data_IF_622401738378
#
_entry.id   IF_622401738378
#
_cell.length_a   1.000
_cell.length_b   1.000
_cell.length_c   1.000
_cell.angle_alpha   90.00
_cell.angle_beta   90.00
_cell.angle_gamma   90.00
#
_symmetry.space_group_name_H-M   'P 1'
#
loop_
_entity.id
_entity.type
_entity.pdbx_description
1 polymer ?
#
# COMPACT_ATOMS: atom_id res chain seq x y z
N UNK A 1 8.80 -3.52 37.56
CA UNK A 1 7.78 -3.91 36.85
C UNK A 1 6.26 -3.08 36.76
N UNK A 2 6.23 -2.85 36.06
CA UNK A 2 5.27 -2.80 35.17
C UNK A 2 3.96 -3.29 34.33
N UNK A 3 2.72 -3.61 35.12
CA UNK A 3 1.83 -3.91 34.69
C UNK A 3 1.41 -3.08 33.37
N UNK A 4 1.51 -3.59 31.76
CA UNK A 4 0.88 -2.92 31.00
C UNK A 4 -0.79 -3.49 31.28
N UNK A 5 -1.41 -2.29 31.21
CA UNK A 5 -2.62 -2.10 31.30
C UNK A 5 -3.59 -2.92 29.69
N UNK A 6 -3.55 -4.01 29.27
CA UNK A 6 -4.40 -4.68 28.77
C UNK A 6 -5.83 -3.81 28.35
N UNK A 7 -5.57 -2.99 27.57
CA UNK A 7 -6.90 -2.28 27.10
C UNK A 7 -7.89 -3.70 26.10
N UNK A 8 -8.96 -4.19 26.49
CA UNK A 8 -9.78 -5.16 25.81
C UNK A 8 -10.80 -4.14 24.33
N UNK A 9 -9.95 -3.49 23.82
CA UNK A 9 -10.61 -2.82 22.68
C UNK A 9 -10.37 -3.99 21.55
N UNK A 10 -11.58 -4.46 20.99
CA UNK A 10 -11.97 -5.33 20.13
C UNK A 10 -10.96 -4.75 18.98
N UNK A 11 -9.41 -5.44 18.81
CA UNK A 11 -8.60 -5.68 17.90
C UNK A 11 -9.28 -6.88 16.71
N UNK A 12 -9.32 -5.96 15.85
CA UNK A 12 -9.47 -6.53 14.00
C UNK A 12 -8.12 -7.69 14.18
N UNK A 13 -8.37 -8.96 14.00
CA UNK A 13 -7.41 -9.73 13.66
C UNK A 13 -7.71 -10.73 12.37
N UNK A 14 -6.40 -10.64 11.32
CA UNK A 14 -6.72 -11.60 10.14
C UNK A 14 -6.00 -12.92 10.57
N UNK A 15 -7.14 -13.34 9.97
CA UNK A 15 -6.54 -15.41 10.30
C UNK A 15 -6.95 -16.03 9.42
N UNK A 16 -6.53 -17.74 9.99
CA UNK A 16 -7.46 -18.40 8.79
C UNK A 16 -9.29 -18.74 9.49
N UNK A 17 -10.00 -18.67 8.77
CA UNK A 17 -11.47 -18.81 9.51
C UNK A 17 -11.57 -19.97 8.94
N UNK A 18 -12.18 -20.96 10.07
CA UNK A 18 -12.69 -22.32 9.91
C UNK A 18 -13.72 -22.26 9.23
N UNK A 19 -14.42 -22.75 8.88
CA UNK A 19 -15.85 -23.16 7.48
C UNK A 19 -16.43 -24.33 8.12
N UNK A 20 -16.11 -25.20 8.71
CA UNK A 20 -16.48 -26.20 9.58
C UNK A 20 -16.16 -26.94 11.20
N UNK A 21 -16.58 -27.76 11.54
CA UNK A 21 -16.35 -27.34 12.58
C UNK A 21 -15.02 -28.18 13.64
N UNK A 22 -14.62 -29.75 12.24
CA UNK A 22 -13.34 -30.36 12.40
C UNK A 22 -12.20 -28.98 11.93
N UNK A 23 -12.26 -28.35 11.82
CA UNK A 23 -11.44 -27.08 10.98
C UNK A 23 -11.28 -26.26 12.59
N UNK A 24 -12.70 -25.87 13.48
CA UNK A 24 -12.22 -25.53 14.32
C UNK A 24 -11.89 -25.87 15.69
N UNK A 25 -12.09 -27.50 15.47
CA UNK A 25 -11.29 -27.86 16.32
C UNK A 25 -9.81 -28.55 16.49
N UNK A 26 -9.72 -28.42 14.68
CA UNK A 26 -7.91 -28.36 14.78
C UNK A 26 -6.85 -27.32 15.15
N UNK A 27 -7.65 -26.01 15.12
CA UNK A 27 -7.43 -24.85 15.23
C UNK A 27 -7.13 -24.76 16.71
N UNK A 28 -8.10 -25.07 17.35
CA UNK A 28 -8.28 -25.02 19.04
C UNK A 28 -7.50 -25.59 19.66
N UNK A 29 -7.38 -27.32 19.27
CA UNK A 29 -6.25 -28.03 19.62
C UNK A 29 -4.94 -27.64 19.82
N UNK A 30 -4.59 -26.37 18.90
CA UNK A 30 -3.10 -26.47 18.85
C UNK A 30 -2.49 -26.91 17.76
N UNK A 31 -3.14 -28.03 17.02
CA UNK A 31 -2.73 -28.80 16.22
C UNK A 31 -1.96 -28.22 14.71
N UNK A 32 -3.29 -26.95 14.67
CA UNK A 32 -2.72 -26.30 13.29
C UNK A 32 -2.36 -25.03 13.69
N UNK A 33 -0.98 -24.63 14.27
CA UNK A 33 -0.64 -22.91 14.65
C UNK A 33 -0.44 -22.33 13.32
N UNK A 34 -1.69 -21.09 13.84
CA UNK A 34 -2.21 -20.51 12.83
C UNK A 34 -1.16 -19.29 12.00
N UNK A 35 -0.41 -19.02 13.01
CA UNK A 35 0.98 -17.80 12.47
C UNK A 35 1.59 -18.48 11.92
N UNK A 36 2.28 -19.71 11.88
CA UNK A 36 3.02 -20.33 10.65
C UNK A 36 2.23 -21.09 9.17
N UNK A 37 0.83 -21.14 9.49
CA UNK A 37 0.15 -21.17 8.21
C UNK A 37 -0.51 -20.24 7.35
N UNK A 38 -0.38 -18.97 8.55
CA UNK A 38 -0.55 -17.55 7.68
C UNK A 38 0.59 -17.11 6.89
N UNK A 39 1.90 -16.85 7.72
CA UNK A 39 3.15 -16.40 7.30
C UNK A 39 3.03 -17.43 5.78
N UNK A 40 3.14 -18.82 5.39
CA UNK A 40 3.43 -19.60 4.37
C UNK A 40 2.37 -19.35 3.42
N UNK A 41 1.27 -19.39 3.56
CA UNK A 41 0.25 -18.75 2.54
C UNK A 41 0.17 -17.77 2.51
N UNK A 42 0.63 -16.96 3.10
CA UNK A 42 0.25 -15.16 2.92
C UNK A 42 1.82 -14.90 1.15
N UNK A 43 2.83 -15.58 1.75
CA UNK A 43 3.63 -15.01 0.61
C UNK A 43 3.10 -15.90 -0.86
N UNK A 44 2.66 -17.04 -0.68
CA UNK A 44 1.84 -17.15 -1.80
C UNK A 44 0.88 -16.59 -2.39
N UNK A 45 0.22 -16.21 -1.55
CA UNK A 45 -1.72 -15.35 -2.00
C UNK A 45 -0.89 -14.14 -2.77
N UNK A 46 0.35 -13.50 -1.77
CA UNK A 46 0.87 -12.25 -1.89
C UNK A 46 1.26 -11.99 -3.26
N UNK A 47 2.37 -12.71 -3.28
CA UNK A 47 2.88 -12.88 -4.53
C UNK A 47 1.64 -13.19 -6.12
N UNK A 48 1.10 -14.05 -5.97
CA UNK A 48 -0.39 -14.45 -6.71
C UNK A 48 -1.25 -13.49 -6.98
N UNK A 49 -1.69 -12.54 -6.48
CA UNK A 49 -1.82 -11.42 -6.36
C UNK A 49 -1.37 -10.06 -7.39
N UNK A 50 0.02 -9.83 -6.60
CA UNK A 50 1.11 -9.12 -6.73
C UNK A 50 1.04 -9.16 -8.66
N UNK A 51 1.29 -10.42 -8.74
CA UNK A 51 1.63 -10.96 -10.26
C UNK A 51 0.39 -10.58 -11.09
N UNK A 52 -0.52 -10.99 -10.47
CA UNK A 52 -1.79 -10.96 -12.05
C UNK A 52 -2.06 -9.04 -11.98
N UNK A 53 -1.87 -8.42 -11.12
CA UNK A 53 -1.89 -7.11 -10.47
C UNK A 53 -1.11 -6.38 -11.85
N UNK A 54 0.51 -7.06 -12.05
CA UNK A 54 1.61 -6.56 -12.91
C UNK A 54 1.19 -6.83 -14.20
N UNK A 55 0.62 -8.00 -14.55
CA UNK A 55 0.24 -8.63 -15.64
C UNK A 55 -0.78 -7.71 -16.00
N UNK A 56 -1.60 -7.27 -15.85
CA UNK A 56 -3.24 -6.21 -16.20
C UNK A 56 -4.06 -7.68 -16.34
N UNK A 57 -4.01 -8.56 -15.61
CA UNK A 57 -5.34 -9.52 -15.19
C UNK A 57 -6.41 -9.20 -14.85
N UNK A 58 -6.82 -8.53 -14.32
CA UNK A 58 -7.86 -7.96 -13.34
C UNK A 58 -8.47 -7.02 -14.25
N UNK A 59 -7.36 -6.02 -14.80
CA UNK A 59 -7.59 -5.18 -16.13
C UNK A 59 -8.48 -6.24 -17.32
N UNK A 60 -7.77 -6.90 -17.70
CA UNK A 60 -8.38 -7.62 -18.73
C UNK A 60 -9.77 -8.13 -18.48
N UNK A 61 -10.33 -8.44 -17.63
CA UNK A 61 -11.73 -9.01 -17.06
C UNK A 61 -12.75 -7.86 -16.57
N UNK A 62 -11.99 -6.61 -17.18
CA UNK A 62 -12.92 -5.37 -16.35
C UNK A 62 -14.33 -5.33 -17.27
N UNK A 63 -14.45 -5.48 -18.74
CA UNK A 63 -15.51 -5.60 -19.90
C UNK A 63 -16.47 -6.19 -19.40
N UNK A 64 -15.78 -7.96 -18.74
CA UNK A 64 -16.85 -8.49 -18.78
C UNK A 64 -15.66 -9.81 -18.57
N UNK A 65 -16.61 -11.05 -18.13
CA UNK A 65 -16.38 -12.88 -18.13
C UNK A 65 -15.24 -12.92 -19.53
N UNK A 66 -13.86 -13.04 -19.33
CA UNK A 66 -13.57 -14.06 -20.44
C UNK A 66 -13.17 -16.03 -20.48
N UNK A 67 -12.85 -16.20 -20.85
CA UNK A 67 -12.25 -17.60 -20.54
C UNK A 67 -10.10 -17.47 -20.65
N UNK A 68 -9.13 -18.44 -20.26
CA UNK A 68 -8.34 -18.52 -20.00
C UNK A 68 -7.58 -17.63 -21.15
N UNK A 69 -7.76 -18.15 -22.54
CA UNK A 69 -6.88 -18.07 -23.87
C UNK A 69 -7.17 -16.95 -23.91
N UNK A 70 -8.38 -15.82 -23.80
CA UNK A 70 -8.70 -14.84 -24.21
C UNK A 70 -7.70 -13.74 -23.46
N UNK A 71 -7.94 -14.07 -21.83
CA UNK A 71 -7.11 -13.78 -20.87
C UNK A 71 -5.77 -12.83 -21.44
N UNK A 72 -5.38 -14.89 -21.46
CA UNK A 72 -3.80 -15.11 -22.09
C UNK A 72 -3.50 -13.81 -23.28
N UNK A 73 -4.12 -14.34 -24.38
CA UNK A 73 -3.72 -13.44 -25.29
C UNK A 73 -3.70 -11.83 -25.26
N UNK A 74 -4.83 -11.29 -24.34
CA UNK A 74 -4.94 -9.94 -23.67
C UNK A 74 -3.72 -9.11 -23.13
N UNK A 75 -3.54 -10.52 -22.25
CA UNK A 75 -2.00 -10.43 -21.37
C UNK A 75 -0.93 -10.44 -21.59
N UNK A 76 -0.62 -10.81 -22.95
CA UNK A 76 0.82 -11.23 -23.39
C UNK A 76 1.16 -12.41 -22.59
N UNK A 77 0.56 -13.32 -22.05
CA UNK A 77 1.11 -14.38 -21.43
C UNK A 77 0.93 -16.05 -21.61
N UNK A 78 1.83 -16.71 -20.99
CA UNK A 78 1.03 -18.68 -21.58
C UNK A 78 -0.19 -18.85 -21.37
N UNK A 79 -0.96 -18.91 -21.93
CA UNK A 79 -2.39 -19.79 -21.98
C UNK A 79 -2.92 -20.69 -20.39
N UNK A 80 -1.71 -21.88 -20.58
CA UNK A 80 -2.05 -22.65 -19.31
C UNK A 80 -1.47 -22.24 -17.86
N UNK A 81 -0.42 -21.19 -18.34
CA UNK A 81 -0.02 -20.28 -16.78
C UNK A 81 -0.98 -19.48 -16.30
N UNK A 82 -1.60 -18.85 -17.40
CA UNK A 82 -2.69 -17.77 -17.14
C UNK A 82 -3.93 -18.51 -16.38
N UNK A 83 -4.26 -20.48 -16.96
CA UNK A 83 -5.35 -20.78 -16.48
C UNK A 83 -4.94 -20.98 -14.93
N UNK A 84 -3.88 -21.77 -14.68
CA UNK A 84 -3.12 -21.33 -13.44
C UNK A 84 -3.42 -20.27 -12.68
N UNK A 85 -3.06 -19.37 -12.57
CA UNK A 85 -3.23 -18.02 -12.30
C UNK A 85 -4.11 -17.85 -11.88
N UNK A 86 -5.18 -17.40 -12.77
CA UNK A 86 -6.87 -17.34 -12.37
C UNK A 86 -7.41 -18.78 -11.81
N UNK A 87 -7.15 -19.56 -11.57
CA UNK A 87 -7.60 -20.38 -11.01
C UNK A 87 -6.77 -20.59 -9.04
N UNK A 88 -6.08 -19.83 -9.25
CA UNK A 88 -5.39 -19.29 -7.76
C UNK A 88 -6.08 -18.48 -7.08
N UNK A 89 -6.44 -17.52 -8.44
CA UNK A 89 -6.93 -15.82 -7.89
C UNK A 89 -8.86 -16.43 -7.93
N UNK A 90 -9.38 -17.38 -8.24
CA UNK A 90 -11.05 -17.98 -7.83
C UNK A 90 -10.43 -18.78 -6.33
N UNK A 91 -9.37 -19.27 -6.09
CA UNK A 91 -9.00 -19.99 -5.19
C UNK A 91 -8.98 -18.76 -3.87
N UNK A 92 -8.59 -18.07 -3.86
CA UNK A 92 -8.63 -17.14 -3.08
C UNK A 92 -9.56 -15.89 -2.95
N UNK A 93 -10.81 -16.07 -3.58
CA UNK A 93 -12.01 -14.98 -3.58
C UNK A 93 -12.60 -13.99 -4.21
N UNK A 94 -11.42 -13.66 -5.00
CA UNK A 94 -10.91 -12.57 -6.06
C UNK A 94 -11.60 -12.76 -7.26
N UNK A 95 -11.61 -14.06 -8.50
CA UNK A 95 -12.30 -13.97 -9.06
C UNK A 95 -13.61 -15.36 -9.00
N UNK A 96 -14.62 -15.35 -9.64
CA UNK A 96 -15.36 -16.13 -10.29
C UNK A 96 -15.35 -17.26 -11.57
N UNK A 97 -15.65 -18.47 -11.26
CA UNK A 97 -15.61 -19.01 -12.98
C UNK A 97 -16.75 -19.82 -13.27
N UNK A 98 -17.26 -19.65 -14.56
CA UNK A 98 -18.42 -20.09 -14.66
C UNK A 98 -18.77 -20.43 -16.14
N UNK A 99 -18.81 -21.95 -16.24
CA UNK A 99 -18.69 -22.28 -17.82
C UNK A 99 -17.30 -22.05 -18.45
N UNK A 100 -16.46 -22.27 -17.82
CA UNK A 100 -14.55 -22.09 -18.24
C UNK A 100 -14.88 -20.46 -18.41
N UNK A 101 -15.55 -19.77 -17.91
CA UNK A 101 -15.35 -18.32 -18.60
C UNK A 101 -14.81 -17.82 -17.06
N UNK A 102 -13.86 -16.56 -16.34
CA UNK A 102 -13.58 -16.09 -15.19
C UNK A 102 -14.18 -14.81 -15.35
N UNK A 103 -14.52 -14.11 -14.43
CA UNK A 103 -14.84 -13.05 -13.61
C UNK A 103 -14.64 -12.41 -12.46
N UNK A 104 -14.60 -11.08 -12.48
CA UNK A 104 -14.09 -10.19 -11.18
C UNK A 104 -15.38 -10.35 -9.72
N UNK A 105 -15.04 -10.70 -8.70
CA UNK A 105 -15.83 -10.74 -7.56
C UNK A 105 -15.93 -9.22 -7.76
N UNK A 106 -17.11 -8.48 -7.32
CA UNK A 106 -17.32 -7.03 -6.70
C UNK A 106 -16.37 -6.48 -5.86
N UNK A 107 -15.72 -7.11 -4.81
CA UNK A 107 -14.27 -6.96 -4.23
C UNK A 107 -13.37 -6.72 -4.97
N UNK A 108 -12.93 -7.59 -5.53
CA UNK A 108 -11.77 -7.31 -6.91
C UNK A 108 -11.78 -6.27 -7.68
N UNK A 109 -12.65 -5.58 -8.60
CA UNK A 109 -13.47 -5.04 -9.12
C UNK A 109 -13.26 -3.72 -8.37
N UNK A 110 -13.81 -3.04 -7.30
CA UNK A 110 -13.65 -2.06 -6.48
C UNK A 110 -12.17 -1.96 -5.88
N UNK A 111 -11.32 -2.76 -5.64
CA UNK A 111 -10.16 -2.55 -5.22
C UNK A 111 -8.98 -3.38 -5.93
N UNK A 112 -9.11 -4.19 -7.14
CA UNK A 112 -8.06 -4.06 -7.77
C UNK A 112 -7.76 -3.70 -9.72
N UNK A 113 -9.17 -3.02 -9.76
CA UNK A 113 -9.00 -2.41 -11.04
C UNK A 113 -8.53 -0.93 -10.50
N UNK A 114 -7.61 -0.18 -11.65
CA UNK A 114 -7.30 1.05 -12.00
C UNK A 114 -8.07 1.91 -11.60
N UNK A 115 -9.37 1.86 -11.65
CA UNK A 115 -10.72 2.90 -11.75
C UNK A 115 -11.42 2.03 -10.57
N UNK A 116 -11.08 1.16 -9.99
CA UNK A 116 -12.14 1.04 -8.78
C UNK A 116 -12.09 2.13 -7.48
N UNK A 117 -13.63 2.04 -6.88
CA UNK A 117 -13.53 2.82 -6.13
C UNK A 117 -12.65 3.01 -4.80
N UNK A 118 -11.76 2.14 -4.54
CA UNK A 118 -10.62 2.07 -3.56
C UNK A 118 -9.61 1.07 -3.49
N UNK A 119 -9.11 1.62 -5.04
CA UNK A 119 -7.98 1.00 -6.01
C UNK A 119 -6.89 1.14 -4.94
N UNK A 120 -6.44 -0.37 -4.71
CA UNK A 120 -5.13 -0.82 -4.57
C UNK A 120 -4.19 -1.20 -5.12
N UNK A 121 -4.26 -1.08 -6.52
CA UNK A 121 -3.71 -1.45 -8.24
C UNK A 121 -2.51 -1.14 -7.65
N UNK A 122 -2.08 0.06 -7.37
CA UNK A 122 -0.79 1.38 -7.36
C UNK A 122 0.13 0.45 -6.24
N UNK A 123 -0.77 0.18 -5.11
CA UNK A 123 -0.34 -0.48 -3.98
C UNK A 123 0.61 -2.07 -3.80
N UNK A 124 -0.48 -2.63 -4.63
CA UNK A 124 0.44 -4.07 -5.32
C UNK A 124 1.47 -3.63 -6.22
N UNK A 125 1.51 -3.09 -6.77
CA UNK A 125 2.40 -2.72 -8.20
C UNK A 125 3.85 -2.08 -6.48
N UNK A 126 3.39 -1.35 -5.72
CA UNK A 126 4.71 -0.72 -4.99
C UNK A 126 5.19 -2.27 -4.04
N UNK A 127 4.08 -2.90 -3.55
CA UNK A 127 4.50 -4.49 -3.00
C UNK A 127 5.54 -5.53 -3.65
N UNK A 128 4.92 -5.26 -5.38
CA UNK A 128 5.88 -6.12 -6.12
C UNK A 128 7.17 -5.75 -6.44
N UNK A 129 7.43 -4.54 -6.46
CA UNK A 129 8.61 -3.58 -6.25
C UNK A 129 9.33 -4.14 -4.87
N UNK A 130 8.80 -3.74 -3.57
CA UNK A 130 8.99 -3.49 -2.23
C UNK A 130 9.67 -5.54 -2.16
N UNK A 131 9.28 -6.12 -2.80
CA UNK A 131 9.47 -7.84 -2.82
C UNK A 131 11.18 -8.00 -2.31
N UNK A 132 12.24 -7.38 -3.17
CA UNK A 132 13.47 -7.14 -3.23
C UNK A 132 13.97 -6.75 -2.19
N UNK A 133 13.19 -5.65 -1.68
CA UNK A 133 13.95 -5.27 -0.01
C UNK A 133 13.97 -6.50 1.00
N UNK A 134 12.53 -7.08 0.59
CA UNK A 134 12.76 -8.02 1.98
C UNK A 134 13.78 -8.72 1.95
N UNK A 135 14.35 -9.54 0.88
CA UNK A 135 15.82 -10.23 0.62
C UNK A 135 16.67 -9.84 1.79
N UNK A 136 16.81 -8.53 2.04
CA UNK A 136 17.88 -8.06 3.14
C UNK A 136 17.45 -7.88 4.62
N UNK A 137 16.32 -8.25 4.85
CA UNK A 137 15.60 -8.68 6.27
C UNK A 137 16.99 -9.46 6.74
N UNK A 138 16.80 -10.41 6.74
CA UNK A 138 18.32 -11.02 7.49
C UNK A 138 19.72 -10.46 7.68
N UNK A 139 20.14 -9.55 6.89
CA UNK A 139 21.34 -8.69 6.58
C UNK A 139 20.88 -7.71 7.97
N UNK A 140 19.86 -7.18 7.79
CA UNK A 140 19.40 -5.68 8.62
C UNK A 140 19.41 -6.53 10.13
N UNK A 141 18.67 -7.74 10.27
CA UNK A 141 18.46 -8.07 11.72
C UNK A 141 20.17 -8.85 12.08
N UNK A 142 20.94 -9.03 11.51
CA UNK A 142 21.92 -9.29 11.99
C UNK A 142 22.90 -8.44 11.84
N UNK A 143 23.27 -6.98 11.39
CA UNK A 143 24.07 -6.34 11.32
C UNK A 143 23.58 -4.47 12.26
N UNK A 144 22.13 -4.43 12.39
CA UNK A 144 21.48 -2.96 12.29
C UNK A 144 21.36 -1.86 11.03
N UNK A 145 22.16 -2.74 10.22
CA UNK A 145 22.48 -1.41 9.03
C UNK A 145 21.03 -1.12 8.09
N UNK A 146 20.24 -0.11 8.31
CA UNK A 146 18.72 -0.05 7.30
C UNK A 146 19.70 0.17 5.65
N UNK A 147 18.72 -0.97 4.99
CA UNK A 147 18.89 -0.60 3.74
C UNK A 147 18.02 0.23 2.94
N UNK A 148 19.08 1.32 2.55
CA UNK A 148 18.58 2.79 2.10
C UNK A 148 18.07 2.81 0.48
N UNK A 149 16.97 2.39 0.40
CA UNK A 149 16.21 2.16 -0.36
C UNK A 149 15.77 3.57 -1.55
N UNK A 150 15.72 4.87 -0.51
CA UNK A 150 15.60 5.80 -1.58
C UNK A 150 16.05 6.54 -2.14
N UNK A 151 17.67 6.08 -1.59
CA UNK A 151 19.14 6.50 -2.59
C UNK A 151 19.04 5.79 -3.40
N UNK A 152 18.66 4.35 -3.87
CA UNK A 152 19.28 3.67 -4.53
C UNK A 152 17.97 3.53 -6.33
N UNK A 153 16.32 4.38 -5.75
CA UNK A 153 15.62 4.37 -6.31
C UNK A 153 15.55 4.68 -7.45
N UNK A 154 15.23 4.26 -9.20
CA UNK A 154 15.73 4.92 -10.06
C UNK A 154 13.95 5.95 -9.99
N UNK A 155 14.25 6.79 -11.13
CA UNK A 155 12.82 8.08 -11.03
C UNK A 155 11.73 7.26 -11.24
N UNK A 156 11.64 5.92 -12.12
CA UNK A 156 10.25 4.78 -12.16
C UNK A 156 10.04 4.35 -11.10
N UNK A 157 11.24 3.72 -10.56
CA UNK A 157 10.82 3.02 -9.34
C UNK A 157 10.26 4.01 -8.20
N UNK A 158 10.85 5.27 -7.87
CA UNK A 158 10.35 6.53 -7.13
C UNK A 158 8.58 6.98 -7.94
N UNK A 159 8.33 7.07 -8.78
CA UNK A 159 7.10 7.34 -9.14
C UNK A 159 5.95 5.96 -8.99
N UNK A 160 6.34 4.33 -9.03
CA UNK A 160 5.88 3.49 -8.11
C UNK A 160 5.43 3.47 -6.86
N UNK A 161 6.55 4.14 -6.07
CA UNK A 161 6.58 4.55 -5.18
C UNK A 161 5.52 5.40 -4.33
N UNK A 162 5.36 6.61 -5.29
CA UNK A 162 4.50 7.56 -4.92
C UNK A 162 3.35 7.13 -4.85
N UNK A 163 2.56 6.29 -6.11
CA UNK A 163 1.61 6.15 -6.31
C UNK A 163 1.20 4.79 -5.77
N UNK A 164 1.92 4.36 -5.29
CA UNK A 164 1.48 2.78 -4.55
C UNK A 164 1.48 3.31 -2.77
N UNK A 165 1.71 4.51 -2.46
CA UNK A 165 1.99 5.11 -1.57
C UNK A 165 0.65 6.26 -0.73
N UNK A 166 0.04 6.87 -1.93
CA UNK A 166 -1.09 7.30 -2.48
C UNK A 166 -2.37 6.17 -2.32
N UNK A 167 -2.16 4.97 -2.68
CA UNK A 167 -3.42 4.02 -2.36
C UNK A 167 -4.15 4.04 -0.94
N UNK A 168 -5.41 4.29 -1.02
CA UNK A 168 -5.64 4.07 0.18
C UNK A 168 -5.73 5.21 1.47
N UNK A 169 -5.07 6.36 0.83
CA UNK A 169 -4.62 7.24 1.88
C UNK A 169 -5.89 8.22 2.37
N UNK A 170 -6.60 7.97 1.10
CA UNK A 170 -7.84 9.53 1.52
C UNK A 170 -8.50 8.96 2.87
N UNK A 171 -8.70 7.67 3.34
CA UNK A 171 -9.28 7.37 5.02
C UNK A 171 -8.70 7.49 5.57
N UNK A 172 -7.51 7.77 6.09
CA UNK A 172 -6.82 7.42 6.92
C UNK A 172 -6.18 9.09 7.09
N UNK A 173 -6.07 9.64 6.19
CA UNK A 173 -5.64 11.23 5.78
C UNK A 173 -7.11 11.92 6.57
N UNK A 174 -8.82 11.52 6.06
CA UNK A 174 -9.50 12.24 6.96
C UNK A 174 -9.51 12.15 8.28
N UNK A 175 -9.46 10.67 8.56
CA UNK A 175 -9.41 10.26 10.21
C UNK A 175 -8.08 11.24 11.01
N UNK A 176 -6.95 11.46 10.53
CA UNK A 176 -6.19 12.21 11.13
C UNK A 176 -6.39 13.55 11.19
N UNK A 177 -7.20 14.34 10.26
CA UNK A 177 -7.23 15.87 10.37
C UNK A 177 -8.80 16.04 11.13
N UNK A 178 -9.09 14.38 11.29
CA UNK A 178 -10.60 14.95 12.38
C UNK A 178 -9.92 14.89 13.53
N UNK A 179 -8.86 13.76 14.31
CA UNK A 179 -8.21 13.31 15.17
C UNK A 179 -7.14 14.42 15.88
N UNK A 180 -6.21 14.75 14.91
CA UNK A 180 -5.01 15.81 15.35
C UNK A 180 -5.23 16.74 16.18
N UNK A 181 -4.98 16.98 17.09
CA UNK A 181 -5.12 17.99 17.97
C UNK A 181 -4.53 19.70 17.67
N UNK A 182 -4.92 20.11 17.42
CA UNK A 182 -4.25 21.27 16.71
C UNK A 182 -4.64 22.78 17.69
N UNK A 183 -3.72 23.50 18.17
CA UNK A 183 -3.90 24.12 18.90
C UNK A 183 -4.83 25.76 17.74
N UNK A 184 -5.63 26.22 19.05
CA UNK A 184 -6.94 27.09 18.70
C UNK A 184 -6.57 28.27 17.52
N UNK A 185 -5.48 29.04 18.03
CA UNK A 185 -4.94 29.92 16.65
C UNK A 185 -3.68 29.18 16.07
N UNK A 186 -3.52 27.70 15.99
CA UNK A 186 -2.54 27.42 14.44
C UNK A 186 -2.99 28.11 13.56
N UNK A 187 -1.56 28.67 12.96
CA UNK A 187 -1.69 29.39 11.00
C UNK A 187 -1.14 28.55 10.41
N UNK A 188 -0.15 27.88 10.76
CA UNK A 188 1.30 27.36 10.04
C UNK A 188 1.38 25.49 10.56
N UNK A 189 1.67 24.74 9.90
CA UNK A 189 1.90 23.43 10.09
C UNK A 189 3.17 23.49 8.94
N UNK A 190 3.96 22.46 9.93
CA UNK A 190 5.13 21.97 8.71
C UNK A 190 5.10 20.77 8.74
N UNK A 191 5.22 19.38 7.81
CA UNK A 191 4.48 18.63 7.94
C UNK A 191 6.33 17.82 6.89
N UNK A 192 6.90 16.90 7.96
CA UNK A 192 7.95 16.72 7.35
C UNK A 192 7.90 15.44 6.92
N UNK A 193 8.62 15.14 5.83
CA UNK A 193 8.46 13.79 5.10
C UNK A 193 7.21 13.76 4.63
N UNK A 194 6.36 14.96 4.19
CA UNK A 194 5.23 15.11 3.82
C UNK A 194 4.62 14.29 2.49
N UNK A 195 5.84 13.69 1.56
CA UNK A 195 5.64 13.15 0.03
C UNK A 195 4.58 13.47 -0.80
N UNK A 196 3.70 13.01 -0.78
CA UNK A 196 2.34 12.95 -1.81
C UNK A 196 1.33 14.30 -0.98
N UNK A 197 1.75 14.96 0.22
CA UNK A 197 0.30 15.96 0.58
C UNK A 197 -0.30 15.51 0.81
N UNK A 198 -1.41 14.38 0.87
CA UNK A 198 -2.96 14.17 1.05
C UNK A 198 -2.88 14.62 2.58
N UNK A 199 -2.07 14.14 3.97
CA UNK A 199 -2.27 14.52 4.83
C UNK A 199 -2.92 16.30 5.22
N UNK A 200 -1.62 16.69 4.57
CA UNK A 200 -1.34 18.53 4.56
C UNK A 200 -2.62 19.04 4.27
N UNK A 201 -2.86 17.81 2.64
CA UNK A 201 -4.13 18.72 2.44
C UNK A 201 -5.15 18.82 3.10
N UNK A 202 -5.48 16.63 3.72
CA UNK A 202 -7.02 16.77 4.44
C UNK A 202 -7.06 17.80 5.62
N UNK A 203 -5.94 18.08 6.29
CA UNK A 203 -5.81 19.05 7.24
C UNK A 203 -6.18 20.34 7.25
N UNK A 204 -5.82 21.31 6.12
CA UNK A 204 -5.89 22.47 5.79
C UNK A 204 -7.19 21.99 4.97
N UNK A 205 -7.72 21.55 4.62
CA UNK A 205 -9.43 21.27 4.30
C UNK A 205 -10.21 21.72 5.64
N UNK A 206 -9.89 20.83 6.36
CA UNK A 206 -10.57 20.45 7.62
C UNK A 206 -10.23 21.91 8.41
N UNK A 207 -9.68 22.71 8.06
CA UNK A 207 -8.72 24.34 8.97
C UNK A 207 -8.51 25.06 7.92
N UNK A 208 -9.41 25.90 7.37
CA UNK A 208 -9.61 26.79 6.25
C UNK A 208 -8.42 28.12 6.70
N UNK A 209 -7.90 28.39 8.09
CA UNK A 209 -7.08 29.57 8.17
C UNK A 209 -5.90 28.58 8.53
N UNK A 210 -5.67 27.55 8.42
CA UNK A 210 -4.49 26.51 8.48
C UNK A 210 -3.80 26.64 7.03
N UNK A 211 -2.35 26.95 7.11
CA UNK A 211 -0.85 27.10 5.89
C UNK A 211 -0.06 25.98 6.37
N UNK A 212 -0.01 24.85 5.26
CA UNK A 212 0.96 24.06 5.53
C UNK A 212 2.20 23.68 4.63
N UNK A 213 3.37 23.65 5.37
CA UNK A 213 4.73 23.48 4.52
C UNK A 213 5.01 21.95 4.69
N UNK A 214 5.34 21.59 3.22
CA UNK A 214 5.55 20.31 3.38
C UNK A 214 7.29 20.02 2.91
N UNK A 215 8.48 19.33 3.80
CA UNK A 215 9.40 19.28 3.33
C UNK A 215 9.86 18.12 3.32
N UNK A 216 10.55 17.45 2.26
CA UNK A 216 10.70 16.12 1.59
C UNK A 216 11.65 16.23 0.59
N UNK A 217 11.99 14.64 0.44
CA UNK A 217 13.32 14.49 -0.36
C UNK A 217 12.63 14.99 -1.84
N UNK A 218 13.94 15.44 -2.95
CA UNK A 218 13.20 16.18 -4.61
C UNK A 218 12.76 15.35 -5.19
N UNK A 219 13.09 14.16 -4.89
CA UNK A 219 12.06 13.31 -6.04
C UNK A 219 11.08 12.66 -5.61
N UNK A 220 11.18 12.74 -3.48
CA UNK A 220 9.38 12.83 -3.18
C UNK A 220 8.28 13.77 -3.70
N UNK A 221 8.90 14.91 -3.73
CA UNK A 221 8.41 16.57 -4.31
C UNK A 221 7.73 16.13 -5.58
N UNK A 222 8.72 16.10 -6.58
CA UNK A 222 8.24 15.89 -7.86
C UNK A 222 7.15 14.95 -8.57
N UNK A 223 6.96 13.98 -7.72
CA UNK A 223 5.99 12.71 -7.75
C UNK A 223 4.84 13.38 -6.80
N UNK A 224 4.60 14.37 -6.08
CA UNK A 224 3.70 14.58 -5.17
C UNK A 224 2.23 15.40 -6.09
N UNK A 225 1.15 15.29 -4.95
CA UNK A 225 -0.07 16.01 -5.68
C UNK A 225 0.34 17.81 -6.41
N UNK A 226 1.53 18.23 -6.09
CA UNK A 226 1.70 19.60 -6.52
C UNK A 226 2.41 19.51 -7.83
N UNK A 227 3.09 19.07 -8.12
CA UNK A 227 3.84 18.52 -9.19
C UNK A 227 2.95 18.50 -10.26
N UNK A 228 1.41 17.97 -10.47
CA UNK A 228 0.64 17.74 -11.03
C UNK A 228 -0.45 19.05 -10.79
N UNK A 229 -0.71 20.05 -10.72
CA UNK A 229 -1.08 21.77 -10.88
C UNK A 229 -2.98 20.95 -10.36
N UNK A 230 -3.28 21.43 -9.37
CA UNK A 230 -5.03 21.72 -8.88
C UNK A 230 -4.99 22.69 -8.47
N UNK A 231 -5.54 23.90 -8.41
CA UNK A 231 -5.42 24.95 -7.91
C UNK A 231 -6.92 25.28 -6.73
N UNK A 232 -6.51 26.25 -5.60
CA UNK A 232 -7.57 26.00 -4.78
C UNK A 232 -6.76 25.63 -3.16
N UNK A 233 -6.93 24.61 -2.72
CA UNK A 233 -6.93 24.19 -1.27
C UNK A 233 -5.28 23.88 -1.48
N UNK A 234 -4.60 23.90 -2.67
CA UNK A 234 -2.94 23.92 -2.68
C UNK A 234 -2.65 24.72 -2.72
N UNK A 235 -2.93 25.80 -2.75
CA UNK A 235 -2.60 27.67 -2.67
C UNK A 235 -2.06 27.91 -1.47
N UNK A 236 -2.34 26.47 -0.20
CA UNK A 236 -2.06 27.01 1.09
C UNK A 236 -1.35 25.70 1.52
N UNK A 237 -1.05 24.89 0.65
CA UNK A 237 0.40 24.32 1.21
C UNK A 237 1.53 24.43 -0.24
N UNK A 238 2.71 24.70 0.84
CA UNK A 238 3.69 25.00 0.19
C UNK A 238 4.69 23.83 0.41
N UNK A 239 5.79 23.86 -0.61
CA UNK A 239 6.63 22.86 -0.58
C UNK A 239 8.14 23.09 -0.38
N UNK A 240 8.84 22.61 0.26
CA UNK A 240 10.46 22.51 0.32
C UNK A 240 10.87 21.74 -0.60
N UNK A 241 11.83 21.95 -1.13
CA UNK A 241 12.87 20.45 -1.28
C UNK A 241 14.16 20.61 -0.45
N UNK A 242 14.83 19.94 0.20
CA UNK A 242 15.58 19.72 0.69
C UNK A 242 16.67 19.33 -0.25
N UNK A 243 17.28 20.45 -0.67
CA UNK A 243 18.24 20.30 -1.78
C UNK A 243 19.80 19.56 -0.79
N UNK A 244 20.33 18.65 -1.57
CA UNK A 244 21.20 18.20 -0.52
C UNK A 244 22.41 18.91 0.28
N UNK A 245 23.24 18.47 1.13
CA UNK A 245 24.27 18.97 2.53
C UNK A 245 24.64 20.37 1.57
N UNK A 246 24.08 21.44 2.29
CA UNK A 246 24.46 23.09 2.02
C UNK A 246 25.94 22.60 3.04
N UNK A 247 27.21 22.91 2.08
CA UNK A 247 28.34 23.30 2.94
C UNK A 247 27.88 24.41 4.04
N UNK A 248 27.81 23.55 5.05
CA UNK A 248 27.99 25.08 6.10
C UNK A 248 27.42 24.51 7.45
N UNK A 249 26.45 23.19 7.74
CA UNK A 249 25.81 23.22 9.06
C UNK A 249 26.77 22.23 9.37
N UNK A 250 27.69 22.29 10.58
CA UNK A 250 28.13 21.60 11.44
C UNK A 250 27.26 20.51 12.05
N UNK A 251 27.65 19.78 11.82
CA UNK A 251 26.81 18.10 12.90
C UNK A 251 27.59 18.52 14.07
N UNK A 252 26.89 18.91 15.94
CA UNK A 252 27.27 18.63 16.69
C UNK A 252 26.86 17.03 16.95
N UNK A 253 28.31 16.69 16.99
CA UNK A 253 28.51 15.57 17.54
C UNK A 253 28.49 15.19 18.96
N UNK A 254 27.74 14.83 19.62
CA UNK A 254 27.28 14.56 21.03
C UNK A 254 27.27 13.25 21.24
N UNK A 255 28.58 13.12 22.57
CA UNK A 255 28.63 11.68 23.02
C UNK A 255 27.67 10.82 23.28
#
# INVERSE_FOLDING_TARGET
MSRACADKGSVMRLGIVPENLVERLALLSGMLPPGIFECWFGIMLSRTVMTATRLDIFESLASGPLNSADVAERCGTHPRATEQLLNALVGIGLLRVRDRRYALRRSARSWLLKDGKYSFRDQNLLHYQEWRWWEHCEEYVRTGKPLRVHQTMTEEEWGVYQRGMRSGIEIPAQWVAKHLPLPRNARQMLDIGGAHGFFSVAICRRYPRLRATIVDLPHAIAHSLFGQQRRGVLDRVGQIQNGGPQPGVATANGH
#
